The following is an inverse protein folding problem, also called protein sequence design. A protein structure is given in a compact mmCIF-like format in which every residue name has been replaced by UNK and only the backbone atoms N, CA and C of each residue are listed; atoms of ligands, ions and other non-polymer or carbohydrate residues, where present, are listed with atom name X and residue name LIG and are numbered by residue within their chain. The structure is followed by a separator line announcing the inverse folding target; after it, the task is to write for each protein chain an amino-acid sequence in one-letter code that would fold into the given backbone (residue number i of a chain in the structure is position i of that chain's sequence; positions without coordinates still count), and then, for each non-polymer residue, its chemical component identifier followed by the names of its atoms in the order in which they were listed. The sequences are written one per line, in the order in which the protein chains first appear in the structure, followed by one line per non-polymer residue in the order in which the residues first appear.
data_IF_384133594120
#
_entry.id   IF_384133594120
#
_cell.length_a   1.000
_cell.length_b   1.000
_cell.length_c   1.000
_cell.angle_alpha   90.00
_cell.angle_beta   90.00
_cell.angle_gamma   90.00
#
_symmetry.space_group_name_H-M   'P 1'
#
loop_
_entity.id
_entity.type
_entity.pdbx_description
1 polymer ?
#
# COMPACT_ATOMS: atom_id res chain seq x y z
N UNK A 1 20.23 25.55 -7.19
CA UNK A 1 19.37 24.82 -6.40
C UNK A 1 20.00 23.38 -5.73
N UNK A 2 20.20 23.14 -4.40
CA UNK A 2 20.53 22.08 -4.02
C UNK A 2 20.00 21.18 -4.31
N UNK A 3 19.87 20.32 -5.91
CA UNK A 3 19.28 19.07 -5.95
C UNK A 3 19.42 18.11 -4.85
N UNK A 4 18.16 17.88 -3.79
CA UNK A 4 18.62 17.18 -2.91
C UNK A 4 17.66 15.23 -3.27
N UNK A 5 18.43 14.60 -2.84
CA UNK A 5 17.81 13.31 -3.54
C UNK A 5 16.67 13.04 -2.92
N UNK A 6 15.61 11.87 -3.69
CA UNK A 6 14.19 11.51 -2.77
C UNK A 6 14.66 10.33 -2.24
N UNK A 7 13.63 10.55 -1.73
CA UNK A 7 13.00 8.67 -1.04
C UNK A 7 11.38 8.24 -1.28
N UNK A 8 11.72 7.35 -2.42
CA UNK A 8 10.63 6.79 -2.77
C UNK A 8 9.81 5.89 -1.97
N UNK A 9 8.46 6.37 -1.79
CA UNK A 9 7.59 5.61 -1.02
C UNK A 9 6.77 4.73 -1.12
N UNK A 10 5.57 5.26 -2.50
CA UNK A 10 4.30 3.94 -2.86
C UNK A 10 5.13 4.38 -4.35
N UNK A 11 3.92 3.34 -4.95
CA UNK A 11 3.91 3.79 -6.10
C UNK A 11 2.92 2.50 -6.82
N UNK A 12 2.36 3.17 -8.43
CA UNK A 12 1.54 2.24 -9.03
C UNK A 12 1.76 2.26 -10.48
N UNK A 13 1.49 0.44 -11.11
CA UNK A 13 2.20 0.68 -12.67
C UNK A 13 0.81 0.90 -13.74
N UNK A 14 0.97 1.50 -14.41
CA UNK A 14 0.00 1.66 -15.53
C UNK A 14 0.05 0.95 -16.70
N UNK A 15 0.89 0.80 -17.36
CA UNK A 15 1.49 -0.24 -18.51
C UNK A 15 2.55 -1.15 -18.02
N UNK A 16 2.95 -2.01 -18.74
CA UNK A 16 4.08 -2.73 -19.14
C UNK A 16 5.63 -1.27 -19.21
N UNK A 17 5.22 0.36 -19.47
CA UNK A 17 6.25 1.13 -19.40
C UNK A 17 5.72 1.93 -19.25
N UNK A 18 4.67 2.13 -18.23
CA UNK A 18 4.42 3.29 -17.63
C UNK A 18 4.84 3.33 -16.18
N UNK A 19 4.96 4.06 -15.00
CA UNK A 19 4.61 3.86 -13.68
C UNK A 19 4.48 5.22 -12.84
N UNK A 20 4.16 5.30 -11.86
CA UNK A 20 3.87 6.13 -11.08
C UNK A 20 4.68 5.88 -9.53
N UNK A 21 5.55 6.83 -9.48
CA UNK A 21 6.09 7.12 -7.72
C UNK A 21 5.86 8.16 -7.02
N UNK A 22 5.57 8.38 -5.95
CA UNK A 22 5.70 9.36 -4.63
C UNK A 22 6.68 9.18 -3.95
N UNK A 23 7.45 10.31 -3.78
CA UNK A 23 8.60 10.52 -2.55
C UNK A 23 8.58 11.76 -2.18
N UNK A 24 9.51 11.98 -1.13
CA UNK A 24 10.04 12.61 -0.06
C UNK A 24 11.61 12.87 -0.28
N UNK A 25 11.58 14.42 -0.12
CA UNK A 25 13.09 14.84 -0.19
C UNK A 25 13.76 14.16 1.38
N UNK A 26 14.82 13.92 0.95
CA UNK A 26 15.73 13.47 1.79
C UNK A 26 16.23 14.08 3.02
N UNK A 27 16.21 15.70 2.98
CA UNK A 27 16.43 16.97 3.55
C UNK A 27 15.42 17.58 4.04
N UNK A 28 14.47 16.76 4.22
CA UNK A 28 13.02 17.51 4.83
C UNK A 28 13.23 16.64 5.93
N UNK A 29 13.17 17.51 6.97
CA UNK A 29 13.05 16.98 8.52
C UNK A 29 11.35 16.19 8.41
N UNK A 30 11.36 14.85 8.89
CA UNK A 30 10.57 14.08 9.52
C UNK A 30 9.92 14.32 10.63
N UNK A 31 10.10 15.55 10.94
CA UNK A 31 9.05 16.34 12.05
C UNK A 31 8.63 17.99 11.37
N UNK A 32 8.68 18.32 10.19
CA UNK A 32 8.18 19.03 9.25
C UNK A 32 6.72 18.81 9.21
N UNK A 33 6.05 19.98 10.20
CA UNK A 33 4.27 19.58 9.68
C UNK A 33 4.46 20.34 8.23
N UNK A 34 5.04 20.43 6.83
CA UNK A 34 4.66 20.57 6.18
C UNK A 34 5.78 19.46 5.20
N UNK A 35 4.46 18.35 4.90
CA UNK A 35 5.24 17.52 4.07
C UNK A 35 5.20 17.96 2.71
N UNK A 36 5.93 17.75 1.81
CA UNK A 36 5.90 18.10 0.05
C UNK A 36 6.04 16.63 -0.59
N UNK A 37 5.05 16.23 -1.32
CA UNK A 37 5.53 14.38 -1.75
C UNK A 37 5.16 15.36 -3.68
N UNK A 38 6.25 14.70 -3.87
CA UNK A 38 6.48 14.75 -5.28
C UNK A 38 6.15 13.15 -5.94
N UNK A 39 5.22 13.44 -7.03
CA UNK A 39 4.92 12.56 -7.77
C UNK A 39 5.59 12.68 -9.33
N UNK A 40 6.28 11.38 -9.18
CA UNK A 40 7.16 11.04 -10.98
C UNK A 40 6.67 10.05 -11.73
N UNK A 41 6.15 10.26 -12.69
CA UNK A 41 5.38 9.42 -14.09
C UNK A 41 6.78 9.41 -14.70
N UNK A 42 7.40 7.90 -15.03
CA UNK A 42 8.01 6.69 -15.55
C UNK A 42 7.44 6.90 -16.65
N UNK A 43 7.68 7.20 -18.14
CA UNK A 43 7.53 6.62 -19.54
C UNK A 43 8.25 7.32 -20.13
N UNK A 44 8.15 5.89 -21.10
CA UNK A 44 8.70 5.83 -22.39
C UNK A 44 10.19 6.46 -22.21
N UNK A 45 11.45 5.95 -21.35
CA UNK A 45 12.56 6.25 -20.66
C UNK A 45 12.81 8.02 -20.17
N UNK A 46 11.45 8.58 -19.83
CA UNK A 46 11.67 9.56 -19.43
C UNK A 46 10.85 10.29 -17.89
N UNK A 47 11.03 11.01 -17.74
CA UNK A 47 10.18 11.76 -15.77
C UNK A 47 9.87 12.83 -16.25
N UNK A 48 8.91 12.71 -15.75
CA UNK A 48 7.75 13.66 -15.41
C UNK A 48 7.48 14.11 -14.19
N UNK A 49 8.03 15.35 -13.57
CA UNK A 49 6.95 15.34 -12.11
C UNK A 49 5.94 16.17 -11.68
N UNK A 50 5.24 16.26 -11.12
CA UNK A 50 3.94 17.09 -10.16
C UNK A 50 4.60 17.05 -8.89
N UNK A 51 4.45 18.05 -7.93
CA UNK A 51 4.33 17.91 -6.71
C UNK A 51 2.98 18.52 -5.83
N UNK A 52 3.00 18.17 -4.96
CA UNK A 52 1.52 18.20 -3.74
C UNK A 52 2.13 18.81 -2.48
N UNK A 53 2.08 20.23 -2.79
CA UNK A 53 2.60 21.19 -1.22
C UNK A 53 1.44 21.06 -0.12
N UNK A 54 2.10 20.40 1.10
CA UNK A 54 1.37 20.37 2.57
C UNK A 54 0.78 19.20 2.01
N UNK A 55 1.31 17.95 1.06
CA UNK A 55 0.56 16.81 1.22
C UNK A 55 1.23 15.53 1.37
N UNK A 56 0.72 14.39 2.30
CA UNK A 56 1.57 13.49 2.62
C UNK A 56 0.53 12.05 1.66
N UNK A 57 1.49 12.49 0.62
CA UNK A 57 0.64 10.82 0.09
C UNK A 57 1.38 9.62 0.50
N UNK A 58 0.41 8.58 0.84
CA UNK A 58 0.64 7.56 1.36
C UNK A 58 0.39 6.13 0.60
N UNK A 59 -0.21 6.31 -0.56
CA UNK A 59 -0.79 5.59 -1.24
C UNK A 59 -1.49 6.32 -2.57
N UNK A 60 -0.95 5.63 -3.70
CA UNK A 60 -1.38 5.77 -5.12
C UNK A 60 -2.15 4.52 -6.01
N UNK A 61 -2.97 4.84 -6.69
CA UNK A 61 -3.87 3.55 -7.45
C UNK A 61 -4.12 4.63 -8.78
N UNK A 62 -3.84 3.65 -9.93
CA UNK A 62 -4.30 3.83 -11.25
C UNK A 62 -6.05 3.19 -11.15
N UNK A 63 -6.68 3.89 -11.88
CA UNK A 63 -8.22 3.97 -11.81
C UNK A 63 -8.94 4.30 -13.34
N UNK A 64 -9.04 3.27 -14.15
CA UNK A 64 -9.32 3.19 -15.37
C UNK A 64 -11.28 3.37 -15.09
N UNK A 65 -11.93 4.06 -15.38
CA UNK A 65 -13.46 4.00 -15.92
C UNK A 65 -14.03 4.39 -16.99
N UNK A 66 -14.99 3.77 -17.88
CA UNK A 66 -15.34 4.44 -18.84
C UNK A 66 -14.20 4.57 -19.70
N UNK A 67 -13.34 4.63 -20.33
CA UNK A 67 -12.32 5.18 -20.92
C UNK A 67 -11.77 6.56 -20.38
N UNK A 68 -12.17 6.85 -19.11
CA UNK A 68 -11.29 7.91 -18.39
C UNK A 68 -10.28 7.15 -17.53
N UNK A 69 -8.78 7.37 -17.93
CA UNK A 69 -7.42 6.97 -16.35
C UNK A 69 -7.48 8.04 -16.10
N UNK A 70 -7.62 7.79 -14.44
CA UNK A 70 -6.87 8.19 -13.04
C UNK A 70 -5.92 8.27 -12.33
N UNK A 71 -5.09 9.44 -12.17
CA UNK A 71 -4.06 8.59 -10.72
C UNK A 71 -4.84 9.44 -9.80
N UNK A 72 -5.20 7.92 -8.45
CA UNK A 72 -5.65 8.73 -7.23
C UNK A 72 -4.22 9.05 -6.18
N UNK A 73 -4.34 9.95 -5.60
CA UNK A 73 -3.13 10.12 -4.86
C UNK A 73 -3.95 10.24 -3.29
N UNK A 74 -3.76 9.55 -2.46
CA UNK A 74 -4.44 9.08 -1.40
C UNK A 74 -3.52 10.27 -0.06
N UNK A 75 -3.85 11.15 0.58
CA UNK A 75 -3.36 12.13 1.32
C UNK A 75 -3.76 11.30 3.20
N UNK A 76 -2.62 11.14 3.98
CA UNK A 76 -3.12 10.39 5.08
C UNK A 76 -4.63 10.73 6.05
N UNK A 77 -4.45 12.57 5.70
CA UNK A 77 -5.71 12.61 6.42
C UNK A 77 -7.09 12.83 5.98
N UNK A 78 -7.01 12.12 4.61
CA UNK A 78 -8.11 11.59 4.02
C UNK A 78 -8.87 12.53 2.43
N UNK A 79 -7.88 13.49 2.41
CA UNK A 79 -7.96 14.35 0.90
C UNK A 79 -7.65 12.92 -0.18
N UNK A 80 -8.07 13.09 -1.25
CA UNK A 80 -7.57 12.25 -2.43
C UNK A 80 -7.87 13.08 -3.94
N UNK A 81 -6.55 13.39 -4.14
CA UNK A 81 -5.84 14.01 -5.76
C UNK A 81 -6.77 12.54 -6.58
N UNK A 82 -7.47 13.56 -7.69
CA UNK A 82 -7.69 12.62 -8.71
C UNK A 82 -7.07 13.46 -10.20
N UNK A 83 -6.12 12.62 -10.58
CA UNK A 83 -5.60 13.14 -11.91
C UNK A 83 -5.72 12.99 -12.57
N UNK A 84 -6.14 13.21 -13.98
CA UNK A 84 -6.20 12.80 -15.29
C UNK A 84 -6.14 14.00 -16.72
N UNK A 85 -5.84 13.68 -17.48
CA UNK A 85 -5.31 13.88 -18.70
C UNK A 85 -5.12 15.70 -18.61
N UNK A 86 -6.23 16.09 -19.03
CA UNK A 86 -7.35 17.42 -18.72
C UNK A 86 -7.97 18.02 -17.43
N UNK A 87 -7.84 17.26 -16.42
CA UNK A 87 -8.65 17.82 -15.43
C UNK A 87 -8.05 16.99 -13.95
N UNK A 88 -7.74 17.97 -12.91
CA UNK A 88 -7.59 17.43 -11.50
C UNK A 88 -8.74 17.88 -10.92
N UNK A 89 -9.11 16.73 -9.95
CA UNK A 89 -10.14 17.16 -8.92
C UNK A 89 -9.99 16.54 -7.62
N UNK A 90 -9.93 17.22 -6.38
CA UNK A 90 -9.97 17.04 -5.00
C UNK A 90 -11.28 16.37 -4.58
N UNK A 91 -11.39 15.38 -3.76
CA UNK A 91 -12.34 14.98 -3.18
C UNK A 91 -12.09 14.91 -1.49
N UNK A 92 -12.73 14.97 -0.39
CA UNK A 92 -12.54 14.35 0.66
C UNK A 92 -13.09 13.07 1.14
N UNK A 93 -12.87 12.37 1.58
CA UNK A 93 -13.28 10.37 1.87
C UNK A 93 -14.15 11.18 2.96
N UNK A 94 -13.82 11.50 4.08
CA UNK A 94 -14.36 11.66 5.21
C UNK A 94 -14.17 13.41 5.68
N UNK A 95 -15.65 14.09 6.70
CA UNK A 95 -15.15 15.09 7.65
C UNK A 95 -14.31 14.95 8.43
N UNK A 96 -13.67 16.43 8.54
CA UNK A 96 -12.64 16.18 9.63
C UNK A 96 -13.29 16.65 11.05
N UNK A 97 -13.04 16.29 11.87
CA UNK A 97 -13.50 16.95 13.17
C UNK A 97 -11.90 17.08 14.32
N UNK A 98 -11.71 18.56 13.83
CA UNK A 98 -10.39 19.12 14.49
C UNK A 98 -10.97 18.98 16.01
N UNK A 99 -11.96 18.59 16.72
CA UNK A 99 -12.09 17.92 18.29
C UNK A 99 -11.41 16.79 18.61
N UNK A 100 -11.60 15.88 17.72
CA UNK A 100 -11.33 14.41 17.71
C UNK A 100 -9.29 14.21 17.26
N UNK A 101 -9.58 13.23 17.50
CA UNK A 101 -8.46 11.99 17.02
C UNK A 101 -8.88 11.26 15.97
N UNK A 102 -8.61 11.51 15.00
CA UNK A 102 -8.93 10.44 13.75
C UNK A 102 -7.95 9.68 12.67
N UNK A 103 -7.95 8.39 13.45
CA UNK A 103 -6.95 7.88 12.32
C UNK A 103 -6.51 8.49 11.13
N UNK A 104 -5.23 7.85 10.66
CA UNK A 104 -5.04 8.06 9.42
C UNK A 104 -5.53 7.03 8.45
N UNK A 105 -5.52 7.27 7.29
CA UNK A 105 -5.52 6.30 5.98
C UNK A 105 -3.98 6.08 5.49
N UNK A 106 -4.15 4.21 5.18
CA UNK A 106 -2.93 3.67 5.11
C UNK A 106 -2.80 3.64 3.12
N UNK A 107 -4.14 2.93 2.73
CA UNK A 107 -4.13 2.28 1.86
C UNK A 107 -5.41 2.54 0.83
N UNK A 108 -5.33 2.60 -0.13
CA UNK A 108 -6.05 2.80 -1.58
C UNK A 108 -6.07 1.62 -2.36
N UNK A 109 -7.28 1.21 -2.78
CA UNK A 109 -7.12 0.23 -3.55
C UNK A 109 -8.20 -0.08 -4.72
N UNK A 110 -8.21 -0.10 -6.28
CA UNK A 110 -8.94 -0.23 -7.04
C UNK A 110 -9.33 -2.00 -6.48
N UNK A 111 -10.95 -2.30 -6.77
CA UNK A 111 -11.46 -3.87 -6.31
C UNK A 111 -12.39 -3.81 -7.41
N UNK A 112 -12.83 -4.58 -8.12
CA UNK A 112 -13.71 -4.56 -9.46
C UNK A 112 -14.68 -3.30 -9.70
N UNK A 113 -13.91 -2.42 -10.20
CA UNK A 113 -14.19 -1.50 -10.53
C UNK A 113 -14.69 -0.35 -9.58
N UNK A 114 -14.37 -0.42 -8.24
CA UNK A 114 -14.57 0.57 -7.19
C UNK A 114 -13.50 0.97 -6.25
N UNK A 115 -13.45 1.94 -5.35
CA UNK A 115 -12.40 2.40 -4.72
C UNK A 115 -12.59 1.85 -3.16
N UNK A 116 -11.45 1.76 -2.71
CA UNK A 116 -11.59 1.14 -1.36
C UNK A 116 -10.65 1.87 -0.97
N UNK A 117 -10.82 2.35 0.61
CA UNK A 117 -9.94 3.24 1.56
C UNK A 117 -9.75 2.18 2.84
N UNK A 118 -8.67 1.93 3.50
CA UNK A 118 -8.75 1.34 5.08
C UNK A 118 -7.56 1.98 5.29
N UNK A 119 -7.24 2.39 6.87
CA UNK A 119 -6.82 2.95 7.95
C UNK A 119 -6.74 2.91 9.14
N UNK A 120 -6.36 3.78 10.09
CA UNK A 120 -6.16 3.39 11.58
C UNK A 120 -7.95 3.66 11.95
N UNK A 121 -7.86 3.29 13.40
CA UNK A 121 -9.22 2.86 13.58
C UNK A 121 -10.04 2.20 13.35
N UNK A 122 -9.71 0.90 12.63
CA UNK A 122 -9.90 0.29 11.17
C UNK A 122 -11.55 0.72 10.31
N UNK A 123 -10.72 1.92 9.94
CA UNK A 123 -11.67 3.05 9.11
C UNK A 123 -11.52 1.96 7.77
N UNK A 124 -12.52 2.24 7.26
CA UNK A 124 -12.97 1.16 5.71
C UNK A 124 -13.99 2.27 5.06
N UNK A 125 -13.66 2.87 3.90
CA UNK A 125 -14.40 3.79 3.30
C UNK A 125 -14.22 2.96 1.58
N UNK A 126 -15.61 3.03 0.98
CA UNK A 126 -15.70 2.39 -0.48
C UNK A 126 -16.69 3.55 -0.94
N UNK A 127 -15.85 3.84 -2.61
CA UNK A 127 -16.83 4.80 -3.54
C UNK A 127 -17.27 4.08 -4.66
N UNK A 128 -18.46 3.48 -5.07
CA UNK A 128 -19.27 2.92 -5.98
C UNK A 128 -19.83 3.84 -7.31
N UNK A 129 -19.24 4.88 -6.93
CA UNK A 129 -19.69 6.29 -8.30
C UNK A 129 -20.98 7.20 -7.82
N UNK A 130 -21.27 7.32 -6.41
CA UNK A 130 -22.20 7.79 -5.72
C UNK A 130 -21.16 8.56 -4.46
N UNK A 131 -19.91 8.80 -4.02
CA UNK A 131 -19.52 9.31 -3.27
C UNK A 131 -19.33 8.28 -2.22
N UNK A 132 -18.04 8.77 -1.30
CA UNK A 132 -17.43 7.87 -0.14
C UNK A 132 -18.92 7.63 1.03
N UNK A 133 -18.45 6.32 1.01
CA UNK A 133 -19.47 5.91 2.22
C UNK A 133 -18.78 5.08 3.18
N UNK A 134 -18.75 5.25 4.20
CA UNK A 134 -18.06 4.07 5.15
C UNK A 134 -18.87 2.66 5.19
N UNK A 135 -17.78 2.03 5.40
CA UNK A 135 -18.05 0.37 4.80
C UNK A 135 -17.40 -0.11 6.28
N UNK A 136 -17.18 0.10 7.83
CA UNK A 136 -16.50 -0.54 8.86
C UNK A 136 -17.58 -1.74 9.19
N UNK A 137 -18.61 -1.49 9.34
CA UNK A 137 -19.60 -2.35 9.47
C UNK A 137 -20.12 -3.11 10.79
N UNK A 138 -19.00 -2.36 12.03
CA UNK A 138 -18.91 -2.62 13.09
C UNK A 138 -17.83 -2.79 13.28
N UNK A 139 -16.53 -2.82 12.46
CA UNK A 139 -15.01 -2.86 12.79
C UNK A 139 -14.19 -1.54 13.43
N UNK A 140 -15.05 -0.56 13.03
CA UNK A 140 -14.72 0.51 13.29
C UNK A 140 -14.54 0.81 15.02
N UNK A 141 -13.54 1.67 15.35
CA UNK A 141 -13.19 2.33 16.51
C UNK A 141 -13.37 3.33 16.59
N UNK A 142 -14.38 3.73 17.87
CA UNK A 142 -14.62 5.39 18.05
C UNK A 142 -13.54 6.13 17.86
N UNK A 143 -13.28 7.37 17.57
CA UNK A 143 -12.65 8.87 17.40
C UNK A 143 -12.48 9.03 18.77
N UNK A 144 -11.11 9.14 19.00
CA UNK A 144 -10.78 9.85 20.49
C UNK A 144 -10.78 11.14 20.64
N UNK A 145 -11.67 11.51 21.89
CA UNK A 145 -11.58 13.24 21.99
C UNK A 145 -10.35 13.58 22.07
N UNK A 146 -9.49 15.16 21.41
CA UNK A 146 -8.41 15.73 21.90
C UNK A 146 -8.27 15.79 23.45
N UNK A 147 -7.45 15.78 23.69
CA UNK A 147 -6.81 15.84 25.12
C UNK A 147 -6.86 17.34 25.11
N UNK A 148 -7.52 17.79 26.38
CA UNK A 148 -7.06 19.25 26.79
C UNK A 148 -5.68 20.06 27.28
N UNK A 149 -4.35 19.26 27.13
CA UNK A 149 -3.30 19.84 27.60
C UNK A 149 -2.82 19.78 26.17
N UNK A 150 -1.51 20.72 26.08
CA UNK A 150 -0.71 20.87 25.37
C UNK A 150 0.67 19.48 25.14
N UNK A 151 0.56 18.86 26.02
CA UNK A 151 1.59 18.01 26.15
C UNK A 151 1.75 16.41 25.39
N UNK A 152 1.32 16.90 24.12
CA UNK A 152 0.61 15.74 23.48
C UNK A 152 2.01 15.37 22.32
N UNK A 153 2.70 14.72 22.26
CA UNK A 153 3.46 13.81 21.73
C UNK A 153 2.25 12.31 21.78
N UNK A 154 1.69 12.41 21.36
CA UNK A 154 1.19 11.21 21.03
C UNK A 154 1.25 10.16 19.94
N UNK A 155 1.61 9.25 19.80
CA UNK A 155 2.21 8.10 18.57
C UNK A 155 0.28 8.07 18.01
N UNK A 156 -0.28 8.53 17.08
CA UNK A 156 -1.37 8.42 16.67
C UNK A 156 -1.62 6.73 16.38
N UNK A 157 -0.80 6.32 15.80
CA UNK A 157 -0.67 4.90 15.46
C UNK A 157 -1.07 4.16 16.98
N UNK A 158 -0.74 4.91 17.85
CA UNK A 158 -0.46 3.61 19.86
C UNK A 158 -2.31 4.11 19.98
N UNK A 159 -2.58 5.26 19.18
CA UNK A 159 -4.09 5.58 20.38
C UNK A 159 -5.61 4.63 19.87
N UNK A 160 -5.07 4.08 18.90
CA UNK A 160 -6.08 2.89 18.21
C UNK A 160 -5.61 1.60 17.80
N UNK A 161 -6.70 0.47 18.84
CA UNK A 161 -6.77 -0.85 18.92
C UNK A 161 -6.17 -1.43 17.75
N UNK A 162 -6.82 -1.08 16.57
CA UNK A 162 -6.84 -1.79 15.30
C UNK A 162 -6.26 -0.76 13.78
N UNK A 163 -5.02 -1.28 13.27
CA UNK A 163 -4.64 -0.12 12.33
C UNK A 163 -4.24 -1.44 11.39
N UNK A 164 -4.83 -0.60 9.98
CA UNK A 164 -5.56 -1.17 9.00
C UNK A 164 -4.12 -0.95 7.79
N UNK A 165 -3.18 -1.93 7.04
CA UNK A 165 -2.11 -1.53 6.38
C UNK A 165 -2.63 -1.91 4.44
N UNK A 166 -3.80 -2.16 4.73
CA UNK A 166 -3.81 -2.86 3.07
C UNK A 166 -5.48 -3.68 3.09
N UNK A 167 -6.32 -3.36 2.24
CA UNK A 167 -7.46 -3.88 1.90
C UNK A 167 -7.16 -4.30 0.44
N UNK A 168 -7.62 -5.72 -0.14
CA UNK A 168 -7.94 -6.47 -1.26
C UNK A 168 -9.19 -7.55 -1.27
N UNK A 169 -9.37 -7.66 -2.43
CA UNK A 169 -10.23 -8.99 -2.67
C UNK A 169 -10.88 -9.39 -3.62
N UNK A 170 -11.77 -10.26 -4.15
CA UNK A 170 -11.79 -11.06 -5.30
C UNK A 170 -12.95 -10.07 -6.10
N UNK A 171 -13.88 -9.33 -5.12
CA UNK A 171 -15.09 -8.33 -5.75
C UNK A 171 -15.34 -7.49 -4.15
N UNK A 172 -16.50 -6.66 -4.54
CA UNK A 172 -17.45 -6.17 -3.53
C UNK A 172 -17.73 -7.11 -2.52
N UNK A 173 -18.22 -7.97 -2.69
CA UNK A 173 -18.68 -8.93 -1.61
C UNK A 173 -17.77 -9.88 -1.28
N UNK A 174 -16.59 -9.89 -1.34
CA UNK A 174 -15.21 -10.67 -0.47
C UNK A 174 -13.80 -10.32 -0.76
N UNK A 175 -13.91 -9.15 0.42
CA UNK A 175 -12.43 -8.38 0.64
C UNK A 175 -12.12 -8.93 1.94
N UNK A 176 -10.42 -8.15 1.94
CA UNK A 176 -9.45 -8.93 3.26
C UNK A 176 -9.27 -7.20 3.45
N UNK A 177 -9.26 -6.90 4.98
CA UNK A 177 -7.90 -6.61 5.44
C UNK A 177 -6.77 -6.78 5.88
N UNK A 178 -5.81 -6.47 5.97
CA UNK A 178 -5.07 -6.57 7.00
C UNK A 178 -3.95 -5.60 7.67
N UNK A 179 -3.38 -6.11 8.95
CA UNK A 179 -2.83 -4.51 9.95
C UNK A 179 -2.35 -5.19 11.04
N UNK A 180 -2.79 -4.07 12.22
CA UNK A 180 -2.40 -5.55 13.57
C UNK A 180 -3.72 -4.53 14.50
N UNK A 181 -3.82 -5.59 16.05
CA UNK A 181 -5.19 -5.30 16.98
C UNK A 181 -4.15 -5.59 17.70
N UNK A 182 -3.94 -4.47 18.19
CA UNK A 182 -2.77 -4.66 20.00
C UNK A 182 -1.42 -4.56 19.70
N UNK A 183 -0.92 -4.20 18.10
CA UNK A 183 0.20 -4.30 17.83
C UNK A 183 0.27 -5.97 17.00
N UNK A 184 -0.25 -6.86 17.11
CA UNK A 184 -0.52 -8.32 16.90
C UNK A 184 -1.35 -8.11 15.67
N UNK A 185 -0.83 -8.86 14.66
CA UNK A 185 -0.95 -9.20 12.89
C UNK A 185 -2.58 -9.44 13.25
N UNK A 186 -3.18 -9.19 12.08
CA UNK A 186 -5.09 -9.00 12.57
C UNK A 186 -5.26 -8.89 10.99
N UNK A 187 -6.69 -9.65 10.79
CA UNK A 187 -6.98 -9.71 8.98
C UNK A 187 -8.23 -10.00 9.50
N UNK A 188 -9.29 -9.68 9.11
CA UNK A 188 -10.98 -9.30 8.56
C UNK A 188 -11.04 -9.81 7.26
N UNK A 189 -12.14 -10.48 6.91
CA UNK A 189 -12.85 -10.77 6.16
C UNK A 189 -14.71 -10.25 5.96
N UNK A 190 -15.02 -9.69 4.44
CA UNK A 190 -15.73 -9.29 4.45
C UNK A 190 -16.84 -9.82 3.59
N UNK A 191 -18.06 -9.97 4.07
CA UNK A 191 -18.93 -11.16 3.27
C UNK A 191 -19.92 -10.34 2.36
N UNK A 192 -19.39 -8.95 1.36
CA UNK A 192 -20.72 -8.25 1.85
C UNK A 192 -22.07 -7.84 2.41
N UNK A 193 -21.67 -7.91 3.71
CA UNK A 193 -22.64 -7.53 4.84
C UNK A 193 -22.02 -7.51 6.04
N UNK A 194 -20.86 -7.89 6.42
CA UNK A 194 -19.94 -7.83 7.89
C UNK A 194 -19.19 -7.95 7.71
N UNK A 195 -18.07 -7.65 8.69
CA UNK A 195 -16.92 -7.94 8.57
C UNK A 195 -16.46 -8.99 9.75
N UNK A 196 -15.94 -10.37 9.65
CA UNK A 196 -15.49 -11.56 10.27
C UNK A 196 -14.09 -11.30 10.78
N UNK A 197 -13.91 -10.84 11.82
CA UNK A 197 -12.23 -11.17 12.17
C UNK A 197 -11.99 -12.42 11.97
N UNK A 198 -10.60 -13.28 11.31
CA UNK A 198 -10.08 -13.98 11.55
C UNK A 198 -9.30 -14.42 12.32
N UNK A 199 -9.52 -15.85 13.04
CA UNK A 199 -8.63 -15.84 14.62
C UNK A 199 -6.91 -15.67 14.10
N UNK A 200 -6.36 -14.95 15.17
CA UNK A 200 -4.61 -14.86 15.03
C UNK A 200 -4.16 -15.96 14.70
N UNK A 201 -3.14 -15.59 13.23
CA UNK A 201 -2.54 -16.26 12.88
C UNK A 201 -1.16 -16.07 13.33
N UNK A 202 -0.72 -14.80 13.81
CA UNK A 202 0.75 -14.43 13.99
C UNK A 202 0.94 -13.28 14.98
N UNK A 203 2.23 -13.30 15.63
CA UNK A 203 1.78 -12.09 16.57
C UNK A 203 2.45 -10.66 15.78
N UNK A 204 3.30 -11.26 14.22
CA UNK A 204 3.52 -10.09 13.54
C UNK A 204 2.78 -9.11 12.94
N UNK A 205 3.00 -7.61 12.72
CA UNK A 205 2.51 -6.93 11.81
C UNK A 205 1.84 -7.67 10.59
N UNK A 206 0.91 -7.10 9.63
CA UNK A 206 0.55 -8.15 8.49
C UNK A 206 0.17 -6.29 7.46
N UNK A 207 1.20 -6.26 6.11
CA UNK A 207 1.21 -4.84 5.23
C UNK A 207 0.63 -4.94 4.31
N UNK A 208 0.68 -6.56 3.68
CA UNK A 208 0.01 -6.48 2.40
C UNK A 208 -0.38 -7.99 1.67
N UNK A 209 -1.71 -7.50 0.99
CA UNK A 209 -2.85 -8.58 0.49
C UNK A 209 -2.36 -8.65 -1.12
N UNK A 210 -1.93 -9.72 -1.49
CA UNK A 210 -1.80 -10.42 -2.82
C UNK A 210 -2.54 -11.51 -3.03
N UNK A 211 -3.92 -11.28 -4.35
CA UNK A 211 -4.85 -12.24 -4.59
C UNK A 211 -3.97 -13.46 -5.41
N UNK A 212 -4.23 -14.76 -5.50
CA UNK A 212 -3.98 -15.71 -5.80
C UNK A 212 -4.11 -15.76 -7.24
N UNK A 213 -3.38 -16.69 -8.10
CA UNK A 213 -3.57 -16.69 -9.50
C UNK A 213 -4.90 -17.43 -9.40
N UNK A 214 -5.12 -18.53 -8.51
CA UNK A 214 -6.25 -19.57 -8.22
C UNK A 214 -7.96 -18.90 -8.03
N UNK A 215 -7.73 -17.35 -7.64
CA UNK A 215 -8.47 -17.00 -7.73
C UNK A 215 -9.28 -16.71 -6.28
N UNK A 216 -9.27 -18.24 -5.63
CA UNK A 216 -9.84 -18.67 -3.93
C UNK A 216 -8.74 -18.17 -3.03
N UNK A 217 -7.09 -18.41 -3.24
CA UNK A 217 -6.72 -17.74 -1.87
C UNK A 217 -6.12 -16.63 -2.50
N UNK A 218 -5.58 -15.80 -1.04
CA UNK A 218 -4.82 -14.78 -1.01
C UNK A 218 -3.70 -15.17 -0.41
N UNK A 219 -2.35 -14.24 -0.37
CA UNK A 219 -1.30 -14.12 0.42
C UNK A 219 -1.55 -12.96 1.22
N UNK A 220 -0.73 -13.13 2.25
CA UNK A 220 -0.43 -12.14 3.59
C UNK A 220 1.36 -12.09 3.47
N UNK A 221 1.67 -10.76 3.29
CA UNK A 221 2.75 -10.63 3.95
C UNK A 221 2.91 -9.52 4.90
N UNK A 222 4.02 -9.59 5.46
CA UNK A 222 4.31 -8.94 7.23
C UNK A 222 5.42 -9.21 7.64
N UNK A 223 5.84 -8.65 9.13
CA UNK A 223 6.89 -8.09 9.66
C UNK A 223 7.73 -9.47 10.25
N UNK A 224 9.00 -9.79 10.24
CA UNK A 224 9.49 -10.86 10.56
C UNK A 224 9.40 -12.08 9.47
N UNK A 225 9.25 -11.97 8.44
CA UNK A 225 9.79 -12.84 7.51
C UNK A 225 7.92 -13.43 7.51
N UNK A 226 7.20 -13.31 7.77
CA UNK A 226 5.97 -13.59 7.81
C UNK A 226 5.04 -13.21 6.36
N UNK A 227 4.70 -14.68 5.99
CA UNK A 227 3.64 -14.86 4.77
C UNK A 227 2.71 -16.07 5.44
N UNK A 228 1.73 -15.87 5.05
CA UNK A 228 0.38 -16.39 4.89
C UNK A 228 -0.39 -16.75 3.74
N UNK A 229 -0.90 -18.16 3.69
CA UNK A 229 -1.46 -18.42 2.14
C UNK A 229 -3.21 -19.29 2.57
N UNK A 230 -4.00 -18.50 1.88
CA UNK A 230 -5.36 -19.17 2.64
C UNK A 230 -6.44 -18.18 2.47
N UNK A 231 -7.34 -18.38 2.59
CA UNK A 231 -8.71 -17.73 2.49
C UNK A 231 -9.58 -18.09 3.58
N UNK A 232 -10.46 -17.08 3.82
CA UNK A 232 -11.50 -17.05 5.38
C UNK A 232 -11.93 -19.18 5.64
N UNK A 233 -12.34 -19.53 4.52
CA UNK A 233 -13.51 -20.66 4.89
C UNK A 233 -12.61 -21.58 5.08
N UNK A 234 -10.99 -21.61 4.29
CA UNK A 234 -10.35 -23.09 3.97
C UNK A 234 -9.41 -22.73 5.52
N UNK A 235 -9.16 -21.36 5.99
CA UNK A 235 -8.41 -21.24 6.91
C UNK A 235 -6.73 -20.62 6.23
N UNK A 236 -5.90 -20.15 7.19
CA UNK A 236 -5.13 -19.69 6.50
C UNK A 236 -3.79 -21.03 7.03
N UNK A 237 -2.70 -21.15 5.87
CA UNK A 237 -1.42 -21.44 6.44
C UNK A 237 0.20 -20.34 6.40
N UNK A 238 0.67 -20.64 7.33
CA UNK A 238 1.45 -19.96 7.84
C UNK A 238 2.74 -20.54 6.79
N UNK A 239 3.41 -19.52 6.01
CA UNK A 239 4.78 -20.30 4.94
C UNK A 239 6.24 -19.65 6.11
N UNK A 240 5.67 -19.37 6.70
CA UNK A 240 7.48 -18.36 7.53
C UNK A 240 8.37 -19.43 6.80
N UNK A 241 9.84 -18.55 6.97
CA UNK A 241 10.72 -19.40 7.48
C UNK A 241 11.28 -18.79 8.55
N UNK A 242 11.63 -19.43 9.54
CA UNK A 242 12.36 -19.20 10.75
C UNK A 242 13.67 -18.30 10.74
N UNK A 243 14.69 -18.73 9.37
CA UNK A 243 16.05 -17.72 9.42
C UNK A 243 15.74 -16.94 8.90
N UNK A 244 14.60 -16.23 8.05
CA UNK A 244 13.76 -14.88 7.15
C UNK A 244 13.62 -14.27 8.71
N UNK A 245 14.37 -13.22 9.15
CA UNK A 245 14.08 -12.26 9.59
C UNK A 245 13.33 -11.08 9.09
N UNK A 246 13.39 -10.82 7.72
CA UNK A 246 13.24 -9.46 7.13
C UNK A 246 11.72 -8.82 7.13
N UNK A 247 11.27 -7.91 7.07
CA UNK A 247 9.87 -7.21 6.79
C UNK A 247 9.68 -7.65 5.42
N UNK A 248 8.10 -8.31 4.98
CA UNK A 248 7.57 -8.51 3.88
C UNK A 248 6.86 -7.54 3.54
N UNK A 249 7.27 -5.74 2.54
CA UNK A 249 5.95 -4.98 2.31
C UNK A 249 4.65 -5.93 1.58
N UNK A 250 4.78 -6.19 0.78
CA UNK A 250 4.54 -6.44 0.01
C UNK A 250 4.49 -7.73 -0.92
N UNK A 251 3.80 -8.25 -1.91
CA UNK A 251 3.46 -9.36 -3.19
C UNK A 251 3.32 -9.59 -4.28
N UNK A 252 3.61 -10.01 -5.30
CA UNK A 252 3.24 -10.25 -6.37
C UNK A 252 3.43 -11.72 -7.49
N UNK A 253 2.35 -11.80 -7.87
CA UNK A 253 2.32 -13.35 -8.69
C UNK A 253 3.14 -12.67 -10.68
N UNK A 254 4.24 -12.96 -10.59
CA UNK A 254 4.69 -13.17 -12.29
C UNK A 254 5.25 -13.86 -12.65
N UNK A 255 4.72 -14.65 -13.76
CA UNK A 255 5.28 -15.59 -14.43
C UNK A 255 4.84 -17.58 -13.36
N UNK A 256 3.91 -17.37 -12.89
CA UNK A 256 3.62 -18.51 -12.05
C UNK A 256 4.48 -18.55 -10.59
N UNK A 257 5.45 -17.66 -10.72
CA UNK A 257 6.35 -17.14 -9.25
C UNK A 257 5.38 -15.92 -8.43
N UNK A 258 5.94 -16.52 -6.94
CA UNK A 258 5.40 -15.30 -6.03
C UNK A 258 6.75 -14.75 -5.35
N UNK A 259 6.55 -13.05 -5.91
CA UNK A 259 7.80 -12.37 -5.66
C UNK A 259 7.28 -11.64 -4.56
N UNK A 260 7.88 -11.08 -3.70
CA UNK A 260 8.14 -10.54 -2.53
C UNK A 260 9.07 -9.32 -2.61
N UNK A 261 8.35 -8.10 -1.80
CA UNK A 261 8.90 -6.97 -1.66
C UNK A 261 9.30 -7.06 -0.29
N UNK A 262 10.88 -6.58 0.13
CA UNK A 262 11.45 -7.00 1.26
C UNK A 262 12.55 -5.96 1.99
N UNK A 263 13.03 -5.66 3.15
CA UNK A 263 13.79 -4.81 3.54
C UNK A 263 15.48 -5.22 2.86
N UNK A 264 15.25 -6.44 2.88
CA UNK A 264 16.59 -7.43 2.56
C UNK A 264 16.75 -7.36 0.81
N UNK A 265 15.79 -7.01 0.52
CA UNK A 265 15.79 -7.19 -1.27
C UNK A 265 14.51 -7.92 -1.71
N UNK A 266 14.41 -8.41 -2.85
CA UNK A 266 13.52 -9.24 -3.30
C UNK A 266 13.76 -10.48 -3.62
N UNK A 267 12.43 -11.67 -2.81
CA UNK A 267 12.80 -12.88 -2.58
C UNK A 267 11.39 -13.30 -3.72
N UNK A 268 12.23 -14.59 -3.96
CA UNK A 268 10.99 -15.32 -4.83
C UNK A 268 10.66 -16.91 -3.91
N UNK A 269 9.26 -17.12 -3.62
CA UNK A 269 8.87 -18.32 -2.85
C UNK A 269 8.36 -19.07 -3.62
N UNK A 270 9.27 -20.20 -3.78
CA UNK A 270 9.17 -21.20 -4.60
C UNK A 270 8.99 -22.74 -3.70
N UNK A 271 7.71 -23.15 -4.13
CA UNK A 271 7.58 -24.51 -3.23
C UNK A 271 8.06 -24.87 -2.04
N UNK A 272 7.84 -23.83 -0.75
CA UNK A 272 8.27 -23.55 0.37
C UNK A 272 9.77 -23.37 1.04
N UNK A 273 10.32 -23.01 -0.40
CA UNK A 273 11.48 -22.22 0.16
C UNK A 273 11.82 -20.82 -0.76
N UNK A 274 12.52 -20.08 0.05
CA UNK A 274 12.80 -18.82 0.09
C UNK A 274 14.01 -18.43 -0.90
N UNK A 275 14.23 -17.55 -1.99
CA UNK A 275 15.13 -17.38 -2.46
C UNK A 275 15.42 -15.69 -3.23
N UNK A 276 17.00 -15.20 -2.67
CA UNK A 276 16.41 -13.78 -2.83
C UNK A 276 17.41 -13.58 -4.41
N UNK A 277 16.78 -12.94 -5.26
CA UNK A 277 16.57 -12.53 -6.58
C UNK A 277 18.61 -12.06 -6.42
N UNK A 278 19.33 -12.90 -6.96
CA UNK A 278 20.99 -12.27 -7.97
C UNK A 278 21.20 -11.56 -8.39
N UNK A 279 19.83 -11.25 -9.41
CA UNK A 279 20.16 -9.95 -10.83
C UNK A 279 20.24 -8.89 -10.05
N UNK A 280 19.35 -8.57 -8.60
CA UNK A 280 19.26 -7.36 -8.26
C UNK A 280 19.81 -7.56 -6.92
N UNK A 281 20.74 -8.18 -6.03
CA UNK A 281 20.72 -8.40 -4.59
C UNK A 281 21.19 -7.41 -4.11
N UNK A 282 22.25 -6.49 -4.82
CA UNK A 282 22.39 -5.08 -4.32
C UNK A 282 21.23 -3.92 -4.06
N UNK A 283 20.17 -4.40 -4.72
CA UNK A 283 19.03 -3.19 -4.15
C UNK A 283 18.55 -3.79 -2.91
N UNK A 284 18.23 -3.16 -2.12
CA UNK A 284 17.88 -2.99 -0.63
C UNK A 284 16.60 -2.13 -0.42
N UNK A 285 16.07 -2.93 0.53
CA UNK A 285 14.80 -1.74 0.70
C UNK A 285 13.54 -1.53 -0.86
N UNK A 286 12.92 -3.16 -0.56
CA UNK A 286 12.10 -3.12 -1.79
C UNK A 286 10.66 -2.83 -1.10
N UNK A 287 10.27 -1.16 -1.16
CA UNK A 287 8.60 -1.40 -0.70
C UNK A 287 7.63 -1.65 -1.28
N UNK A 288 7.66 -1.68 -2.74
CA UNK A 288 6.51 -1.55 -3.19
C UNK A 288 6.74 -2.99 -5.06
N UNK A 289 5.66 -4.10 -5.20
CA UNK A 289 6.26 -4.53 -6.56
C UNK A 289 4.79 -4.73 -7.21
N UNK A 290 4.53 -4.63 -8.04
CA UNK A 290 3.43 -4.94 -8.67
C UNK A 290 3.44 -5.94 -10.53
N UNK A 291 2.77 -6.60 -10.72
CA UNK A 291 2.81 -7.46 -11.74
C UNK A 291 1.96 -6.32 -12.91
N UNK A 292 2.36 -5.60 -14.07
CA UNK A 292 1.32 -5.28 -15.21
C UNK A 292 1.97 -5.55 -16.22
N UNK A 293 0.60 -6.19 -17.29
CA UNK A 293 1.23 -5.90 -18.78
C UNK A 293 2.18 -7.38 -18.97
N UNK A 294 2.48 -8.25 -18.18
CA UNK A 294 3.52 -8.96 -18.29
C UNK A 294 4.88 -8.70 -18.01
N UNK A 295 4.49 -7.48 -17.10
CA UNK A 295 6.33 -6.63 -16.72
C UNK A 295 6.00 -6.86 -15.03
N UNK A 296 6.64 -7.27 -14.36
CA UNK A 296 6.88 -7.44 -12.96
C UNK A 296 7.78 -5.61 -12.65
N UNK A 297 7.22 -4.65 -11.78
CA UNK A 297 7.76 -3.67 -11.48
C UNK A 297 8.39 -3.99 -10.04
N UNK A 298 9.59 -3.09 -9.89
CA UNK A 298 9.94 -3.10 -8.43
C UNK A 298 10.43 -2.10 -8.26
N UNK A 299 10.22 -1.26 -6.85
CA UNK A 299 10.20 0.48 -6.33
C UNK A 299 10.92 -0.13 -5.19
N UNK A 300 12.41 -0.03 -5.33
CA UNK A 300 13.42 0.19 -3.46
C UNK A 300 13.24 1.68 -3.59
N UNK A 301 13.74 1.93 -2.36
CA UNK A 301 13.51 3.87 -1.52
C UNK A 301 14.41 4.56 -2.68
N UNK A 302 15.28 4.07 -3.69
CA UNK A 302 16.17 4.97 -4.33
C UNK A 302 16.03 4.40 -6.18
N UNK A 303 15.47 3.26 -6.34
CA UNK A 303 15.35 3.13 -7.78
C UNK A 303 14.78 2.43 -7.94
N UNK A 304 13.88 2.38 -9.17
CA UNK A 304 12.83 1.56 -10.25
C UNK A 304 13.08 0.71 -11.09
N UNK A 305 13.01 -0.46 -10.78
CA UNK A 305 12.96 -1.71 -12.09
C UNK A 305 12.10 -2.24 -12.51
N UNK A 306 12.64 -2.70 -13.58
CA UNK A 306 11.41 -3.23 -14.52
C UNK A 306 12.05 -4.73 -14.55
N UNK A 307 11.77 -5.72 -14.77
CA UNK A 307 11.87 -7.27 -15.53
C UNK A 307 10.44 -7.66 -16.42
N UNK A 308 10.63 -8.03 -17.42
CA UNK A 308 9.33 -8.58 -18.61
C UNK A 308 10.34 -10.26 -18.40
N UNK A 309 11.13 -10.83 -17.83
CA UNK A 309 11.06 -12.28 -17.35
C UNK A 309 12.17 -13.03 -18.35
N UNK A 310 12.62 -11.85 -19.12
CA UNK A 310 14.30 -11.86 -19.54
C UNK A 310 15.41 -11.17 -19.03
N UNK A 311 14.69 -9.58 -18.94
CA UNK A 311 15.60 -8.56 -18.73
C UNK A 311 15.42 -8.01 -17.66
N UNK A 312 16.03 -7.49 -16.66
CA UNK A 312 16.31 -6.87 -16.07
C UNK A 312 16.61 -4.96 -15.89
N UNK A 313 16.03 -4.10 -16.24
CA UNK A 313 16.07 -2.90 -16.78
C UNK A 313 15.98 -2.23 -15.27
N UNK A 314 17.36 -1.59 -15.04
CA UNK A 314 17.44 -0.53 -13.92
C UNK A 314 17.21 0.63 -14.23
N UNK A 315 15.90 1.66 -13.68
CA UNK A 315 15.79 2.85 -14.14
C UNK A 315 16.33 3.66 -13.09
N UNK A 316 16.99 4.64 -13.37
CA UNK A 316 17.47 5.89 -12.50
C UNK A 316 16.93 7.42 -12.40
N UNK A 317 16.68 7.35 -11.30
CA UNK A 317 15.76 9.22 -11.83
C UNK A 317 16.77 9.79 -10.90
N UNK A 318 16.96 11.29 -11.89
CA UNK A 318 17.96 12.02 -11.94
C UNK A 318 18.63 12.92 -11.03
N UNK A 319 17.28 12.63 -9.43
CA UNK A 319 17.57 13.07 -8.35
C UNK A 319 18.14 12.11 -7.09
N UNK A 320 18.18 10.85 -7.55
CA UNK A 320 18.91 9.74 -7.26
C UNK A 320 20.48 8.86 -7.61
N UNK A 321 21.11 9.73 -8.62
CA UNK A 321 21.60 9.20 -9.60
C UNK A 321 23.60 9.46 -8.58
#
# INVERSE_FOLDING_TARGET
MNNSSVTFVTGCAISQSNFYITSNLDNLDTWDLFSKTFIYKYQSDDWIDMDLDGWRVVSVAYFENSGISSLLALEQDGDLGIFQENKNKLEKIRETDDSKIQGQFNRIRTIDNSLYVCGDGAQIYTNIGNGWNSLDLGLSESSLDMPKSSELTLDIELAFDINLYDINGFSSNSLYVCGTKKNEGFIAYFDGSYWEPVDRMTPSPLFGITICPDKKNIIISGGYGTLLKGNFKDGFKNLKDISINSTFYCSAYFKEKLYIASEDGLYIYDEGVYHLVDAINDIKGIVYIEEKEGVLWILSYKKLIRYDGNEWQRINHPLNE
#
